data_IF_010029599255
#
_entry.id   IF_010029599255
#
_cell.length_a   1.000
_cell.length_b   1.000
_cell.length_c   1.000
_cell.angle_alpha   90.00
_cell.angle_beta   90.00
_cell.angle_gamma   90.00
#
_symmetry.space_group_name_H-M   'P 1'
#
loop_
_entity.id
_entity.type
_entity.pdbx_description
1 polymer ?
#
# COMPACT_ATOMS: atom_id res chain seq x y z
N UNK A 1 -24.91 12.75 -28.41
CA UNK A 1 -25.77 12.92 -27.67
C UNK A 1 -25.63 12.08 -26.65
N UNK A 2 -24.70 12.64 -25.68
CA UNK A 2 -24.40 14.10 -25.39
C UNK A 2 -23.03 13.94 -24.57
N UNK A 3 -22.36 15.12 -25.10
CA UNK A 3 -21.23 15.85 -25.51
C UNK A 3 -20.60 16.73 -23.68
N UNK A 4 -19.49 15.94 -23.37
CA UNK A 4 -18.75 16.23 -21.68
C UNK A 4 -17.42 16.81 -22.32
N UNK A 5 -17.44 17.95 -22.78
CA UNK A 5 -16.65 19.30 -23.37
C UNK A 5 -17.07 20.51 -22.43
N UNK A 6 -16.79 20.43 -21.01
CA UNK A 6 -16.64 21.93 -20.33
C UNK A 6 -15.57 22.58 -19.88
N UNK A 7 -14.29 23.01 -20.76
CA UNK A 7 -13.71 23.92 -20.27
C UNK A 7 -13.64 24.63 -18.86
N UNK A 8 -12.88 24.19 -18.28
CA UNK A 8 -12.78 25.23 -16.86
C UNK A 8 -11.83 25.44 -15.58
N UNK A 9 -10.90 25.92 -17.15
CA UNK A 9 -10.41 27.49 -17.27
C UNK A 9 -10.74 29.14 -16.63
N UNK A 10 -10.71 28.96 -15.24
CA UNK A 10 -11.62 30.38 -14.54
C UNK A 10 -10.23 31.19 -14.93
N UNK A 11 -10.02 31.74 -15.75
CA UNK A 11 -9.20 32.91 -15.55
C UNK A 11 -9.46 34.03 -14.60
N UNK A 12 -8.83 34.24 -13.63
CA UNK A 12 -9.02 35.78 -12.23
C UNK A 12 -8.11 36.83 -13.26
N UNK A 13 -8.90 37.53 -13.72
CA UNK A 13 -8.09 38.93 -14.37
C UNK A 13 -8.91 40.01 -13.39
N UNK A 14 -9.74 39.85 -13.12
CA UNK A 14 -10.78 40.63 -12.22
C UNK A 14 -10.28 40.72 -10.79
N UNK A 15 -9.20 41.61 -10.08
CA UNK A 15 -9.60 41.76 -9.03
C UNK A 15 -9.03 43.31 -8.65
N UNK A 16 -10.22 43.90 -9.24
CA UNK A 16 -10.63 45.72 -9.01
C UNK A 16 -11.61 45.95 -8.74
N UNK A 17 -11.59 46.11 -7.19
CA UNK A 17 -13.32 46.85 -6.79
C UNK A 17 -14.12 45.71 -6.26
N UNK A 18 -14.63 46.18 -4.85
CA UNK A 18 -16.13 45.38 -4.30
C UNK A 18 -15.87 44.26 -3.72
N UNK A 19 -16.42 44.18 -2.32
CA UNK A 19 -17.10 43.36 -1.82
C UNK A 19 -17.35 42.11 -1.92
N UNK A 20 -16.87 40.85 -2.06
CA UNK A 20 -16.81 39.29 -2.18
C UNK A 20 -17.83 39.18 -0.95
N UNK A 21 -19.17 39.10 -1.61
CA UNK A 21 -19.83 38.21 -0.59
C UNK A 21 -19.51 36.74 0.05
N UNK A 22 -19.75 36.60 1.63
CA UNK A 22 -19.26 35.12 2.13
C UNK A 22 -20.35 34.26 1.30
N UNK A 23 -19.00 33.26 0.38
CA UNK A 23 -20.19 31.82 -0.03
C UNK A 23 -20.25 31.10 1.12
N UNK A 24 -21.28 30.68 1.16
CA UNK A 24 -22.10 29.99 2.26
C UNK A 24 -21.13 28.52 2.86
N UNK A 25 -21.10 28.68 3.84
CA UNK A 25 -20.46 27.59 4.08
C UNK A 25 -21.67 26.24 4.45
N UNK A 26 -21.90 26.02 2.98
CA UNK A 26 -22.46 24.68 2.97
C UNK A 26 -21.58 23.36 3.25
N UNK A 27 -21.03 23.24 4.10
CA UNK A 27 -20.89 21.90 4.55
C UNK A 27 -21.48 20.69 4.31
N UNK A 28 -21.31 20.57 3.14
CA UNK A 28 -21.41 18.94 2.04
C UNK A 28 -21.25 17.72 2.79
N UNK A 29 -22.10 17.36 3.70
CA UNK A 29 -21.63 16.07 4.22
C UNK A 29 -21.47 15.24 3.08
N UNK A 30 -20.57 15.15 2.39
CA UNK A 30 -19.96 13.92 1.30
C UNK A 30 -19.25 12.81 2.21
N UNK A 31 -20.69 11.64 2.46
CA UNK A 31 -19.88 10.61 2.75
C UNK A 31 -18.39 10.22 3.06
N UNK A 32 -17.93 10.06 3.83
CA UNK A 32 -16.12 9.73 4.06
C UNK A 32 -16.18 7.90 3.85
N UNK A 33 -15.55 7.17 2.76
CA UNK A 33 -15.71 6.16 2.59
C UNK A 33 -13.99 5.26 3.21
N UNK A 34 -14.27 6.40 4.40
CA UNK A 34 -13.25 6.23 5.42
C UNK A 34 -13.12 6.47 6.77
N UNK A 35 -12.77 5.36 7.43
CA UNK A 35 -12.81 5.73 9.01
C UNK A 35 -11.81 5.74 9.72
N UNK A 36 -11.74 7.04 10.62
CA UNK A 36 -10.81 7.21 10.97
C UNK A 36 -10.66 6.81 12.53
N UNK A 37 -9.89 5.65 12.94
CA UNK A 37 -10.43 4.62 14.10
C UNK A 37 -9.01 5.23 15.31
N UNK A 38 -9.38 5.37 16.39
CA UNK A 38 -8.54 5.83 17.36
C UNK A 38 -8.04 4.01 18.25
N UNK A 39 -6.86 4.53 17.86
CA UNK A 39 -6.71 3.02 19.20
C UNK A 39 -6.04 3.36 20.23
N UNK A 40 -5.91 4.48 20.77
CA UNK A 40 -5.80 4.74 22.15
C UNK A 40 -6.53 3.87 23.58
N UNK A 41 -8.01 3.72 23.21
CA UNK A 41 -8.51 2.80 24.24
C UNK A 41 -8.03 1.59 24.16
N UNK A 42 -7.87 0.74 23.04
CA UNK A 42 -6.93 -0.99 22.90
C UNK A 42 -6.28 -0.69 23.33
N UNK A 43 -5.03 0.32 23.06
CA UNK A 43 -3.76 0.12 23.59
C UNK A 43 -3.44 0.36 25.55
N UNK A 44 -4.58 1.33 25.44
CA UNK A 44 -4.88 1.36 27.25
C UNK A 44 -5.09 0.25 27.89
N UNK A 45 -6.15 -0.76 27.12
CA UNK A 45 -6.40 -1.83 27.87
C UNK A 45 -5.62 -2.62 28.10
N UNK A 46 -4.72 -2.96 27.35
CA UNK A 46 -3.63 -3.69 27.31
C UNK A 46 -2.01 -2.74 27.54
N UNK A 47 -2.23 -1.94 28.75
CA UNK A 47 -1.47 -1.45 29.28
C UNK A 47 0.21 -0.97 28.75
N UNK A 48 -0.19 -0.53 27.55
CA UNK A 48 0.94 -0.24 26.08
C UNK A 48 1.00 0.90 26.08
N UNK A 49 2.36 1.40 26.83
CA UNK A 49 1.94 3.07 26.92
C UNK A 49 2.82 3.90 25.65
N UNK A 50 4.12 2.86 25.03
CA UNK A 50 3.82 3.39 23.49
C UNK A 50 3.34 3.12 22.77
N UNK A 51 2.89 4.25 22.02
CA UNK A 51 1.91 3.69 20.95
C UNK A 51 2.46 3.39 19.45
N UNK A 52 2.70 2.11 19.20
CA UNK A 52 3.00 1.86 17.53
C UNK A 52 2.27 3.16 16.64
N UNK A 53 0.86 4.01 16.99
CA UNK A 53 0.34 4.25 16.03
C UNK A 53 -1.25 4.69 17.02
N UNK A 54 -1.36 6.25 16.36
CA UNK A 54 -2.51 6.69 17.51
C UNK A 54 -3.56 6.72 16.40
N UNK A 55 -3.55 6.61 15.61
CA UNK A 55 -4.82 6.18 14.56
C UNK A 55 -4.77 5.30 13.50
N UNK A 56 -5.97 4.32 13.42
CA UNK A 56 -5.79 3.73 11.97
C UNK A 56 -6.79 3.84 10.78
N UNK A 57 -6.43 3.95 9.66
CA UNK A 57 -6.81 4.63 8.58
C UNK A 57 -7.58 3.42 7.81
N UNK A 58 -8.85 3.33 7.80
CA UNK A 58 -9.23 2.16 7.13
C UNK A 58 -10.74 2.91 5.92
N UNK A 59 -10.38 2.20 4.89
CA UNK A 59 -11.42 2.35 3.56
C UNK A 59 -12.40 1.53 3.57
N UNK A 60 -14.01 1.99 3.47
CA UNK A 60 -15.07 1.09 3.52
C UNK A 60 -15.00 0.32 2.57
N UNK A 61 -14.40 -0.14 1.85
CA UNK A 61 -14.97 -1.38 0.15
C UNK A 61 -15.08 -2.31 0.62
N UNK A 62 -15.93 -3.01 0.46
CA UNK A 62 -16.43 -4.07 0.54
C UNK A 62 -15.71 -5.09 -0.53
N UNK A 63 -15.43 -4.62 -1.65
CA UNK A 63 -14.66 -5.60 -2.84
C UNK A 63 -13.19 -5.73 -1.63
N UNK A 64 -12.44 -4.40 -1.38
CA UNK A 64 -11.00 -4.08 -0.53
C UNK A 64 -11.22 -5.44 0.73
N UNK A 65 -12.42 -5.15 1.58
CA UNK A 65 -12.11 -5.83 2.84
C UNK A 65 -12.36 -7.62 2.28
N UNK A 66 -13.09 -7.87 1.71
CA UNK A 66 -12.75 -9.65 0.85
C UNK A 66 -11.86 -9.85 0.70
N UNK A 67 -10.97 -8.64 -0.39
CA UNK A 67 -9.24 -9.33 -0.75
C UNK A 67 -8.68 -9.22 0.54
N UNK A 68 -8.69 -8.21 1.03
CA UNK A 68 -8.17 -8.63 2.10
C UNK A 68 -8.24 -9.32 2.98
N UNK A 69 -9.23 -10.35 3.43
CA UNK A 69 -9.54 -11.04 3.98
C UNK A 69 -8.74 -12.33 3.40
N UNK A 70 -9.26 -12.50 1.90
CA UNK A 70 -8.48 -13.32 1.53
C UNK A 70 -6.99 -13.90 0.96
N UNK A 71 -6.02 -12.51 1.48
CA UNK A 71 -4.63 -12.15 1.59
C UNK A 71 -4.40 -12.89 2.81
N UNK A 72 -5.42 -12.63 4.13
CA UNK A 72 -5.04 -13.49 5.56
C UNK A 72 -5.21 -15.07 5.07
N UNK A 73 -6.29 -15.43 4.62
CA UNK A 73 -6.46 -17.28 4.20
C UNK A 73 -5.47 -17.74 3.83
N UNK A 74 -5.04 -17.13 2.60
CA UNK A 74 -3.99 -17.19 1.65
C UNK A 74 -2.56 -17.68 2.55
N UNK A 75 -2.20 -16.47 3.42
CA UNK A 75 -1.19 -16.71 4.39
C UNK A 75 -1.07 -17.84 5.19
N UNK A 76 -2.17 -17.82 5.39
CA UNK A 76 -2.45 -18.84 6.51
C UNK A 76 -2.74 -20.32 6.42
N UNK A 77 -3.16 -20.40 4.55
CA UNK A 77 -3.07 -21.65 4.36
C UNK A 77 -1.90 -22.36 4.32
N UNK A 78 -0.73 -21.17 3.19
CA UNK A 78 0.57 -21.42 2.55
C UNK A 78 1.32 -21.91 4.44
N UNK A 79 1.18 -21.13 5.59
CA UNK A 79 1.89 -21.38 6.20
C UNK A 79 1.33 -23.28 7.03
N UNK A 80 -0.13 -23.46 6.92
CA UNK A 80 -0.41 -24.70 7.62
C UNK A 80 0.12 -25.71 6.53
N UNK A 81 0.07 -25.40 5.68
CA UNK A 81 0.91 -26.81 4.17
C UNK A 81 2.57 -26.87 4.12
N UNK A 82 3.23 -25.63 4.60
CA UNK A 82 4.64 -25.63 4.89
C UNK A 82 5.18 -26.12 6.27
N UNK A 83 4.28 -25.76 7.20
CA UNK A 83 4.81 -26.16 8.33
C UNK A 83 3.69 -27.42 8.99
N UNK A 84 2.88 -28.04 9.18
CA UNK A 84 2.06 -29.01 9.03
C UNK A 84 2.21 -30.33 7.83
N UNK A 85 2.04 -30.31 6.87
CA UNK A 85 2.39 -30.59 5.60
C UNK A 85 3.93 -31.40 5.56
N UNK A 86 4.57 -30.18 5.06
CA UNK A 86 5.97 -30.18 4.85
C UNK A 86 7.01 -30.75 5.86
N UNK A 87 7.03 -29.58 7.06
CA UNK A 87 7.97 -30.02 7.80
C UNK A 87 8.29 -30.68 8.95
N UNK A 88 6.58 -30.84 9.84
CA UNK A 88 6.54 -31.64 10.71
C UNK A 88 6.97 -33.26 10.19
N UNK A 89 6.58 -33.69 9.54
CA UNK A 89 6.92 -35.09 8.89
C UNK A 89 8.47 -35.22 8.57
N UNK A 90 9.18 -34.08 8.16
CA UNK A 90 10.14 -34.18 8.18
C UNK A 90 11.39 -35.00 8.86
N UNK A 91 12.55 -35.80 8.60
CA UNK A 91 13.14 -36.61 9.91
C UNK A 91 14.23 -35.74 10.52
N UNK A 92 15.08 -34.94 10.23
CA UNK A 92 15.68 -33.66 10.20
C UNK A 92 15.45 -32.84 10.77
N UNK A 93 15.44 -32.94 12.46
CA UNK A 93 14.85 -32.05 13.06
C UNK A 93 15.47 -30.43 13.04
N UNK A 94 16.74 -29.87 12.91
CA UNK A 94 17.29 -28.56 12.33
C UNK A 94 17.00 -28.46 10.83
N UNK A 95 16.33 -29.44 10.16
CA UNK A 95 15.74 -29.04 8.71
C UNK A 95 14.50 -28.41 9.24
N UNK A 96 13.79 -28.99 9.76
CA UNK A 96 12.16 -28.08 10.31
C UNK A 96 12.30 -27.01 11.11
N UNK A 97 13.40 -26.92 12.00
CA UNK A 97 13.62 -25.60 12.92
C UNK A 97 13.74 -24.36 11.59
N UNK A 98 15.55 -24.78 11.15
CA UNK A 98 15.24 -23.87 10.14
C UNK A 98 14.82 -23.40 9.32
N UNK A 99 14.09 -24.41 8.45
CA UNK A 99 13.29 -23.54 7.57
C UNK A 99 11.64 -23.06 8.14
N UNK A 100 11.18 -23.85 8.98
CA UNK A 100 10.08 -23.22 9.95
C UNK A 100 9.99 -21.42 10.39
N UNK A 101 11.59 -21.45 11.44
CA UNK A 101 12.08 -20.14 11.71
C UNK A 101 11.38 -19.31 10.51
N UNK A 102 12.60 -19.54 9.58
CA UNK A 102 12.49 -18.70 8.11
C UNK A 102 11.48 -18.38 7.23
N UNK A 103 10.19 -19.62 7.37
CA UNK A 103 8.97 -19.15 6.55
C UNK A 103 8.08 -18.36 7.04
N UNK A 104 7.98 -18.57 8.56
CA UNK A 104 7.05 -18.04 9.98
C UNK A 104 7.52 -16.60 9.91
N UNK A 105 8.77 -16.26 9.74
CA UNK A 105 9.70 -14.97 10.35
C UNK A 105 9.39 -13.90 9.08
N UNK A 106 9.20 -14.37 7.43
CA UNK A 106 9.17 -13.77 6.47
C UNK A 106 7.38 -13.70 6.47
N UNK A 107 6.37 -15.09 6.95
CA UNK A 107 5.25 -14.53 6.46
C UNK A 107 5.20 -13.68 7.62
N UNK A 108 5.47 -13.42 8.72
CA UNK A 108 4.99 -12.36 9.60
C UNK A 108 5.20 -10.98 9.16
N UNK A 109 6.55 -10.89 8.52
CA UNK A 109 6.72 -10.13 8.13
C UNK A 109 5.85 -9.21 6.78
N UNK A 110 5.34 -10.63 5.97
CA UNK A 110 4.45 -10.26 5.13
C UNK A 110 3.25 -9.39 5.81
N UNK A 111 2.62 -10.01 6.58
CA UNK A 111 1.41 -9.53 7.30
C UNK A 111 1.33 -8.74 8.34
N UNK A 112 2.39 -7.68 8.54
CA UNK A 112 2.63 -6.83 9.12
C UNK A 112 3.07 -5.68 8.37
N UNK A 113 4.06 -6.08 6.72
CA UNK A 113 3.39 -4.93 5.91
C UNK A 113 1.82 -4.66 5.24
N UNK A 114 1.33 -5.95 4.92
CA UNK A 114 -0.05 -5.85 4.79
C UNK A 114 -1.10 -5.12 5.66
N UNK A 115 -0.97 -4.82 7.05
CA UNK A 115 -1.77 -4.48 7.81
C UNK A 115 -0.94 -2.63 8.01
N UNK A 116 0.26 -2.25 7.82
CA UNK A 116 1.02 -1.15 7.71
C UNK A 116 0.73 -0.48 6.41
N UNK A 117 0.24 -1.16 4.85
CA UNK A 117 -0.45 -0.52 3.44
C UNK A 117 -1.69 -0.18 4.14
N UNK A 118 -2.69 -1.19 4.55
CA UNK A 118 -4.00 -1.08 4.75
C UNK A 118 -4.44 -0.39 6.08
N UNK A 119 -3.49 -0.07 7.43
CA UNK A 119 -4.26 0.74 7.98
C UNK A 119 -3.35 2.34 8.09
N UNK A 120 -2.67 2.38 7.09
CA UNK A 120 -2.17 3.67 7.16
C UNK A 120 -2.71 4.51 5.91
N UNK A 121 -3.09 6.11 6.31
CA UNK A 121 -3.17 7.05 5.68
C UNK A 121 -2.11 7.06 3.89
N UNK A 122 -2.73 7.35 3.06
CA UNK A 122 -1.44 7.15 1.88
C UNK A 122 -1.32 8.11 1.30
N UNK A 123 -1.55 9.09 2.14
CA UNK A 123 -1.51 10.50 1.59
C UNK A 123 -2.28 11.73 1.79
N UNK A 124 -3.38 11.61 2.59
CA UNK A 124 -5.14 12.16 1.77
C UNK A 124 -4.53 13.37 1.83
N UNK A 125 -5.27 13.94 1.44
CA UNK A 125 -5.98 15.47 1.03
C UNK A 125 -7.17 15.94 2.16
N UNK A 126 -6.64 16.71 2.15
CA UNK A 126 -8.43 17.39 3.72
C UNK A 126 -9.32 18.11 2.18
N UNK A 127 -10.48 17.51 2.71
CA UNK A 127 -11.71 18.33 2.34
C UNK A 127 -12.19 19.53 2.27
N UNK A 128 -12.64 20.34 1.79
CA UNK A 128 -12.94 21.71 1.90
C UNK A 128 -11.70 22.81 1.92
N UNK A 129 -10.29 22.06 1.58
CA UNK A 129 -9.14 23.35 1.67
C UNK A 129 -9.07 23.98 1.58
N UNK A 130 -9.94 23.95 -0.27
CA UNK A 130 -9.60 25.39 -1.33
C UNK A 130 -10.57 26.49 -0.43
N UNK A 131 -10.32 26.61 0.56
CA UNK A 131 -10.71 28.19 1.06
C UNK A 131 -9.52 29.29 0.66
N UNK A 132 -9.90 30.17 0.47
CA UNK A 132 -9.59 31.91 0.42
C UNK A 132 -8.18 31.94 1.13
N UNK A 133 -8.15 31.77 2.42
CA UNK A 133 -7.25 31.80 3.21
C UNK A 133 -6.08 30.81 2.82
N UNK A 134 -6.46 29.36 2.71
CA UNK A 134 -5.53 28.50 1.73
C UNK A 134 -5.00 28.46 0.79
N UNK A 135 -5.62 29.42 -0.33
CA UNK A 135 -4.62 29.70 -1.39
C UNK A 135 -3.84 30.93 -1.25
N UNK A 136 -4.13 31.57 -0.78
CA UNK A 136 -3.48 33.06 0.18
C UNK A 136 -2.10 32.27 0.82
N UNK A 137 -1.83 31.31 1.63
CA UNK A 137 -0.63 30.65 2.10
C UNK A 137 0.23 30.07 0.99
N UNK A 138 -0.39 29.99 0.27
CA UNK A 138 0.42 28.73 -1.06
C UNK A 138 1.24 30.20 -1.37
N UNK A 139 1.56 31.13 -1.23
CA UNK A 139 1.94 32.39 -2.26
C UNK A 139 2.41 32.07 -3.53
N UNK A 140 1.81 31.80 -4.39
CA UNK A 140 1.52 31.59 -5.62
C UNK A 140 2.06 32.75 -6.38
N UNK A 141 2.64 32.23 -7.20
CA UNK A 141 3.41 33.29 -8.26
C UNK A 141 1.97 33.94 -9.24
N UNK A 142 2.41 34.79 -9.49
CA UNK A 142 1.02 35.66 -10.30
C UNK A 142 1.05 35.05 -11.66
N UNK A 143 -0.23 34.70 -12.29
CA UNK A 143 -0.32 33.70 -13.41
C UNK A 143 -0.29 32.40 -13.29
N UNK A 144 0.12 31.69 -11.78
CA UNK A 144 -0.07 30.19 -11.71
C UNK A 144 -1.30 29.73 -11.50
N UNK A 145 -1.38 28.42 -12.03
CA UNK A 145 -2.69 27.82 -11.88
C UNK A 145 -2.78 27.10 -11.28
N UNK A 146 -3.88 26.46 -10.71
CA UNK A 146 -4.32 25.74 -9.78
C UNK A 146 -5.46 24.80 -9.84
N UNK A 147 -5.25 23.24 -9.84
CA UNK A 147 -6.66 22.60 -9.69
C UNK A 147 -7.10 22.68 -8.59
N UNK A 148 -8.23 22.13 -8.58
CA UNK A 148 -8.77 21.72 -7.85
C UNK A 148 -9.79 20.81 -8.12
N UNK A 149 -10.59 19.65 -6.59
CA UNK A 149 -10.89 18.69 -7.17
C UNK A 149 -12.01 18.97 -6.82
N UNK A 150 -13.62 18.75 -7.74
CA UNK A 150 -14.42 19.29 -7.37
C UNK A 150 -15.35 18.77 -6.50
N UNK A 151 -14.81 17.31 -6.22
CA UNK A 151 -15.80 16.36 -5.67
C UNK A 151 -15.23 16.33 -3.71
N UNK A 152 -13.77 16.71 -4.15
CA UNK A 152 -13.27 16.96 -2.41
C UNK A 152 -13.22 18.54 -1.81
N UNK A 153 -13.82 19.35 -2.98
CA UNK A 153 -13.55 20.65 -2.54
C UNK A 153 -12.26 20.91 -2.20
N UNK A 154 -11.46 20.76 -2.76
CA UNK A 154 -9.89 20.59 -2.60
C UNK A 154 -8.97 21.09 -3.27
N UNK A 155 -8.02 22.05 -2.70
CA UNK A 155 -6.89 22.46 -3.60
C UNK A 155 -6.02 20.63 -4.26
N UNK A 156 -5.80 20.71 -5.59
CA UNK A 156 -4.94 19.62 -5.96
C UNK A 156 -3.90 19.38 -5.79
N UNK A 157 -2.80 19.40 -5.38
CA UNK A 157 -1.40 19.50 -5.52
C UNK A 157 -0.94 18.73 -6.93
N UNK A 158 0.30 18.72 -7.14
CA UNK A 158 0.83 17.97 -8.27
C UNK A 158 0.91 16.48 -8.29
N UNK A 159 0.68 15.83 -9.24
CA UNK A 159 0.52 14.66 -9.02
C UNK A 159 -0.73 13.56 -8.23
N UNK A 160 -1.35 14.75 -7.17
CA UNK A 160 -2.41 13.86 -6.88
C UNK A 160 -3.45 13.40 -7.71
N UNK A 161 -4.44 12.79 -7.41
CA UNK A 161 -5.57 11.78 -7.90
C UNK A 161 -6.40 11.60 -7.00
N UNK A 162 -8.10 11.59 -7.45
CA UNK A 162 -9.21 11.78 -6.95
C UNK A 162 -9.55 10.00 -6.59
N UNK A 163 -8.82 9.62 -5.58
CA UNK A 163 -9.67 8.23 -5.95
C UNK A 163 -11.24 8.17 -5.63
N UNK A 164 -12.06 7.60 -6.24
CA UNK A 164 -13.58 7.42 -6.69
C UNK A 164 -13.81 6.15 -5.60
N UNK A 165 -12.99 5.21 -4.96
CA UNK A 165 -12.99 4.04 -3.72
C UNK A 165 -13.06 4.97 -2.54
N UNK A 166 -12.01 5.72 -2.08
CA UNK A 166 -11.68 6.25 -1.21
C UNK A 166 -12.06 7.41 -0.78
N UNK A 167 -12.90 8.07 -1.98
CA UNK A 167 -13.49 9.62 -1.53
C UNK A 167 -12.74 10.51 -1.68
N UNK A 168 -11.48 10.81 -1.85
CA UNK A 168 -10.42 11.38 -1.13
C UNK A 168 -9.38 11.84 -2.55
N UNK A 169 -8.32 12.66 -2.62
CA UNK A 169 -7.66 13.15 -3.07
C UNK A 169 -6.46 12.74 -2.49
N UNK A 170 -5.43 11.43 -3.07
CA UNK A 170 -4.46 10.92 -2.46
C UNK A 170 -3.04 11.52 -3.31
N UNK A 171 -2.15 12.13 -2.28
CA UNK A 171 -0.77 12.52 -3.22
C UNK A 171 0.10 12.10 -3.89
N UNK A 172 0.72 11.99 -4.92
CA UNK A 172 1.59 10.82 -5.78
C UNK A 172 0.45 9.37 -5.94
N UNK A 173 -1.01 9.92 -6.42
CA UNK A 173 -1.56 8.61 -6.07
C UNK A 173 -0.83 7.78 -6.77
N UNK A 174 -0.52 6.23 -6.73
CA UNK A 174 -0.14 5.36 -7.43
C UNK A 174 -1.54 4.79 -7.59
N UNK A 175 -2.41 3.81 -7.26
CA UNK A 175 -4.04 2.88 -7.63
C UNK A 175 -3.97 2.91 -5.83
N UNK A 176 -5.53 2.60 -6.46
CA UNK A 176 -6.35 1.66 -5.39
C UNK A 176 -6.29 0.29 -5.83
N UNK A 177 -5.92 -0.22 -4.53
CA UNK A 177 -5.36 -1.81 -4.45
C UNK A 177 -6.33 -2.63 -3.49
N UNK A 178 -7.68 -3.44 -4.21
CA UNK A 178 -8.00 -4.03 -3.49
C UNK A 178 -7.86 -4.87 -2.88
N UNK A 179 -6.63 -5.73 -2.71
CA UNK A 179 -5.92 -6.80 -2.00
C UNK A 179 -5.32 -6.13 -0.92
N UNK A 180 -4.99 -4.84 -0.60
CA UNK A 180 -5.07 -4.08 0.93
C UNK A 180 -5.56 -3.02 1.40
N UNK A 181 -7.08 -2.78 0.37
CA UNK A 181 -8.41 -2.37 1.04
C UNK A 181 -7.68 -0.93 0.95
N UNK A 182 -7.25 -0.71 0.21
CA UNK A 182 -6.66 1.42 0.31
C UNK A 182 -5.62 1.50 -0.86
N UNK A 183 -5.44 2.87 -0.66
CA UNK A 183 -4.72 3.37 -1.89
C UNK A 183 -3.38 3.43 -1.60
N UNK A 184 -2.38 3.20 -2.71
CA UNK A 184 -1.12 2.56 -2.65
C UNK A 184 -0.55 4.78 -3.07
N UNK A 185 -0.08 5.38 -1.89
CA UNK A 185 0.45 6.70 -2.51
C UNK A 185 1.63 7.15 -1.50
N UNK A 186 2.15 8.42 -1.50
CA UNK A 186 3.26 8.77 -1.07
C UNK A 186 3.47 8.25 0.52
N UNK A 187 2.35 8.25 1.22
CA UNK A 187 3.18 7.89 2.99
C UNK A 187 2.94 6.41 3.34
N UNK A 188 2.24 5.34 2.60
CA UNK A 188 2.36 4.18 2.67
C UNK A 188 2.76 2.96 1.43
N UNK A 189 3.54 3.49 0.39
CA UNK A 189 4.62 2.77 -0.36
C UNK A 189 5.36 1.94 -0.02
N UNK A 190 5.97 2.17 0.90
CA UNK A 190 7.24 1.51 1.29
C UNK A 190 6.17 0.32 2.24
N UNK A 191 5.68 0.60 2.59
CA UNK A 191 4.53 -0.81 3.76
C UNK A 191 4.44 -1.65 2.47
N UNK A 192 3.94 -1.04 1.07
CA UNK A 192 3.11 -1.74 -0.21
C UNK A 192 4.46 -2.85 -0.85
N UNK A 193 5.81 -1.96 -0.78
CA UNK A 193 6.49 -2.46 -1.55
C UNK A 193 7.42 -3.85 -0.56
N UNK A 194 7.42 -3.26 0.65
CA UNK A 194 7.78 -4.50 1.58
C UNK A 194 6.68 -5.79 1.39
N UNK A 195 5.06 -5.42 1.91
CA UNK A 195 4.14 -6.21 0.60
C UNK A 195 4.48 -7.31 0.03
N UNK A 196 4.89 -6.75 -1.05
CA UNK A 196 5.04 -7.44 -2.07
C UNK A 196 5.98 -8.12 -2.34
N UNK A 197 7.16 -8.02 -2.05
CA UNK A 197 8.64 -8.26 -1.52
C UNK A 197 8.64 -9.73 -0.89
N UNK A 198 8.00 -9.59 0.24
CA UNK A 198 8.11 -10.62 1.15
C UNK A 198 6.97 -11.61 0.86
N UNK A 199 5.62 -11.71 0.13
CA UNK A 199 4.68 -12.13 -0.68
C UNK A 199 5.72 -13.32 -1.78
N UNK A 200 6.08 -12.56 -2.71
CA UNK A 200 7.38 -12.94 -3.24
C UNK A 200 8.04 -13.88 -2.65
N UNK A 201 8.74 -13.60 -1.77
CA UNK A 201 9.80 -14.24 -0.64
C UNK A 201 9.29 -15.58 -0.62
N UNK A 202 8.67 -15.64 -0.09
CA UNK A 202 7.88 -16.68 0.70
C UNK A 202 7.03 -17.58 -0.29
N UNK A 203 6.40 -16.77 -1.43
CA UNK A 203 6.01 -17.92 -2.32
C UNK A 203 7.27 -18.55 -3.02
N UNK A 204 8.61 -18.01 -3.72
CA UNK A 204 9.37 -18.65 -4.07
C UNK A 204 9.60 -20.08 -3.33
N UNK A 205 9.98 -19.73 -1.59
CA UNK A 205 10.25 -20.79 -0.51
C UNK A 205 9.48 -21.26 -0.50
N UNK A 206 8.09 -21.17 -0.47
CA UNK A 206 7.17 -22.39 -0.53
C UNK A 206 7.22 -23.04 -1.69
N UNK A 207 7.59 -22.61 -3.14
CA UNK A 207 7.68 -23.71 -4.16
C UNK A 207 8.88 -24.72 -3.93
N UNK A 208 10.03 -23.92 -3.65
CA UNK A 208 11.09 -24.66 -3.56
C UNK A 208 11.09 -25.62 -2.54
N UNK A 209 10.77 -25.40 -1.18
CA UNK A 209 9.83 -26.19 -0.07
C UNK A 209 8.76 -27.63 -0.47
N UNK A 210 8.02 -27.01 -1.47
CA UNK A 210 7.34 -28.40 -2.15
C UNK A 210 8.03 -28.91 -3.16
N UNK A 211 8.52 -28.42 -3.90
CA UNK A 211 9.48 -29.11 -4.79
C UNK A 211 10.68 -30.53 -4.46
N UNK A 212 11.30 -30.01 -3.06
CA UNK A 212 11.83 -31.12 -2.12
C UNK A 212 11.49 -31.70 -1.78
N UNK A 213 10.09 -31.47 -0.93
CA UNK A 213 9.29 -32.30 -0.16
C UNK A 213 9.04 -33.49 -1.21
N UNK A 214 8.54 -33.11 -2.24
CA UNK A 214 8.11 -33.83 -3.60
C UNK A 214 8.77 -35.09 -3.99
N UNK A 215 9.97 -34.29 -4.33
CA UNK A 215 11.48 -35.17 -4.53
C UNK A 215 11.53 -36.22 -3.56
N UNK A 216 11.64 -35.88 -1.97
CA UNK A 216 11.93 -36.77 -1.10
C UNK A 216 10.83 -37.97 -0.96
N UNK A 217 9.44 -37.39 -0.88
CA UNK A 217 8.51 -38.30 -1.06
C UNK A 217 8.31 -39.43 -2.09
N UNK A 218 9.10 -39.02 -3.08
CA UNK A 218 9.16 -39.97 -4.54
C UNK A 218 10.24 -40.99 -4.21
N UNK A 219 11.28 -40.59 -3.82
CA UNK A 219 12.64 -41.39 -3.27
C UNK A 219 12.35 -42.15 -1.91
N UNK A 220 11.13 -41.99 -1.68
CA UNK A 220 10.41 -42.75 -0.07
C UNK A 220 9.47 -43.48 0.04
N UNK A 221 9.12 -44.41 0.11
CA UNK A 221 7.48 -44.81 0.18
C UNK A 221 6.66 -43.41 0.93
N UNK A 222 5.86 -43.08 0.03
CA UNK A 222 4.75 -41.72 0.38
C UNK A 222 4.01 -42.18 1.77
N UNK A 223 3.91 -43.68 2.17
CA UNK A 223 3.44 -43.62 2.86
C UNK A 223 3.98 -42.88 4.59
N UNK A 224 5.23 -42.80 4.37
CA UNK A 224 6.28 -42.65 5.56
C UNK A 224 6.49 -41.15 5.74
N UNK A 225 5.78 -40.19 4.46
CA UNK A 225 6.48 -38.87 4.45
C UNK A 225 5.42 -37.75 4.92
N UNK A 226 4.31 -37.82 5.07
CA UNK A 226 3.22 -37.13 6.03
C UNK A 226 2.35 -37.47 6.87
N UNK A 227 2.30 -36.28 7.87
CA UNK A 227 0.89 -37.07 9.04
C UNK A 227 0.02 -37.31 8.32
N UNK A 228 -0.61 -36.40 6.99
CA UNK A 228 -1.88 -36.74 6.41
C UNK A 228 -1.63 -37.87 5.33
N UNK A 229 -3.00 -38.40 4.81
CA UNK A 229 -2.86 -39.64 3.48
C UNK A 229 -2.32 -39.21 2.51
N UNK A 230 -1.48 -39.95 1.74
CA UNK A 230 -0.98 -39.67 0.15
C UNK A 230 -1.60 -38.86 -0.49
N UNK A 231 -3.06 -39.21 -0.84
CA UNK A 231 -4.25 -38.30 -1.30
C UNK A 231 -4.17 -37.04 -0.92
N UNK A 232 -4.25 -36.78 0.31
CA UNK A 232 -4.36 -35.38 0.70
C UNK A 232 -2.81 -34.66 1.00
N UNK A 233 -2.23 -34.90 1.16
CA UNK A 233 -1.02 -34.39 0.90
C UNK A 233 -0.82 -34.20 -0.78
N UNK A 234 -1.11 -35.02 -1.77
CA UNK A 234 -0.92 -34.06 -3.07
C UNK A 234 -1.77 -33.41 -3.21
N UNK A 235 -2.90 -33.03 -3.08
CA UNK A 235 -4.16 -32.39 -3.08
C UNK A 235 -3.44 -30.99 -1.95
N UNK A 236 -3.33 -30.35 -1.07
CA UNK A 236 -2.63 -29.55 0.06
C UNK A 236 -1.49 -28.83 -1.51
N UNK A 237 -0.13 -29.88 -1.65
CA UNK A 237 0.79 -29.69 -2.41
C UNK A 237 0.36 -28.91 -3.52
N UNK A 238 -0.82 -29.61 -4.97
CA UNK A 238 -0.96 -28.57 -5.86
C UNK A 238 -1.40 -27.59 -5.80
N UNK A 239 -2.71 -26.93 -4.35
CA UNK A 239 -3.09 -26.08 -4.14
C UNK A 239 -1.72 -24.75 -3.77
N UNK A 240 -0.96 -25.33 -2.84
CA UNK A 240 0.04 -24.79 -2.51
C UNK A 240 0.89 -24.10 -3.80
N UNK A 241 1.05 -25.23 -4.68
CA UNK A 241 2.13 -24.86 -6.05
C UNK A 241 1.51 -23.71 -7.22
N UNK A 242 -0.06 -23.72 -7.03
CA UNK A 242 -0.89 -23.48 -7.52
C UNK A 242 -0.75 -21.85 -6.56
N UNK A 243 -1.14 -21.70 -5.69
CA UNK A 243 -1.15 -20.21 -4.82
C UNK A 243 0.50 -19.74 -5.26
N UNK A 244 1.64 -20.28 -4.92
CA UNK A 244 2.96 -19.45 -4.89
C UNK A 244 3.18 -19.34 -6.15
N UNK A 245 2.60 -20.31 -7.33
CA UNK A 245 3.07 -19.53 -8.83
C UNK A 245 1.91 -18.32 -8.80
N UNK A 246 0.74 -18.42 -9.16
CA UNK A 246 0.00 -17.47 -9.18
C UNK A 246 0.64 -16.56 -8.37
N UNK A 247 0.50 -15.82 -7.23
CA UNK A 247 1.18 -14.63 -6.23
C UNK A 247 2.10 -14.75 -6.11
N UNK A 248 2.92 -15.44 -6.37
CA UNK A 248 4.68 -15.16 -6.63
C UNK A 248 4.58 -14.54 -8.12
N UNK A 249 4.24 -14.50 -9.04
CA UNK A 249 4.63 -14.00 -9.99
C UNK A 249 3.54 -12.71 -9.76
N UNK A 250 2.52 -12.84 -9.58
CA UNK A 250 1.85 -11.05 -9.53
C UNK A 250 3.00 -10.68 -8.76
N UNK A 251 3.13 -10.46 -7.73
CA UNK A 251 4.17 -9.92 -6.30
C UNK A 251 5.25 -9.49 -6.97
N UNK A 252 5.84 -10.45 -7.24
CA UNK A 252 7.36 -10.11 -8.37
C UNK A 252 7.19 -9.02 -9.54
N UNK A 253 5.82 -8.90 -10.18
CA UNK A 253 5.58 -7.96 -11.25
C UNK A 253 5.12 -6.74 -10.87
N UNK A 254 4.47 -6.85 -9.50
CA UNK A 254 3.71 -5.55 -8.70
C UNK A 254 5.39 -4.85 -7.54
N UNK A 255 6.05 -5.98 -7.14
CA UNK A 255 7.39 -5.18 -6.34
C UNK A 255 8.39 -4.59 -7.48
N UNK A 256 8.59 -5.26 -8.84
CA UNK A 256 9.52 -4.74 -9.52
C UNK A 256 8.83 -3.04 -10.18
N UNK A 257 7.50 -2.95 -10.86
CA UNK A 257 6.77 -2.45 -11.51
C UNK A 257 7.01 -0.80 -10.48
N UNK A 258 6.69 -1.49 -8.98
CA UNK A 258 6.77 -0.04 -8.21
C UNK A 258 8.51 0.64 -7.56
N UNK A 259 9.57 -0.75 -7.69
CA UNK A 259 10.67 -0.62 -7.38
C UNK A 259 11.34 0.60 -8.91
N UNK A 260 10.76 0.50 -9.85
CA UNK A 260 11.04 0.86 -11.10
C UNK A 260 10.26 3.03 -11.13
N UNK A 261 9.22 2.53 -10.84
CA UNK A 261 8.31 3.77 -10.40
C UNK A 261 8.84 4.67 -9.28
N UNK A 262 9.83 4.09 -8.25
CA UNK A 262 10.70 4.96 -7.32
C UNK A 262 11.84 5.14 -8.13
N UNK A 263 12.35 4.14 -8.50
CA UNK A 263 13.55 5.05 -9.73
C UNK A 263 13.43 5.87 -10.40
N UNK A 264 12.29 5.74 -11.18
CA UNK A 264 11.76 6.70 -12.41
C UNK A 264 11.82 8.11 -12.02
N UNK A 265 10.84 7.98 -10.50
CA UNK A 265 10.18 9.47 -9.83
C UNK A 265 8.82 9.55 -10.78
N UNK A 266 8.03 8.44 -11.28
CA UNK A 266 7.14 8.28 -11.85
C UNK A 266 5.98 7.22 -11.21
N UNK A 267 4.79 7.81 -11.21
CA UNK A 267 3.89 6.53 -10.90
C UNK A 267 3.12 6.03 -11.82
N UNK A 268 2.21 4.91 -11.36
CA UNK A 268 1.61 4.06 -12.66
C UNK A 268 0.29 4.82 -13.38
N UNK A 269 -0.18 6.31 -13.00
CA UNK A 269 -1.01 7.32 -13.62
C UNK A 269 -0.07 8.06 -14.10
N UNK A 270 1.17 8.28 -13.94
CA UNK A 270 2.28 9.23 -14.76
C UNK A 270 2.14 8.44 -15.90
N UNK A 271 2.53 7.59 -16.10
CA UNK A 271 3.50 6.31 -16.92
C UNK A 271 2.04 5.83 -18.24
N UNK A 272 0.69 5.66 -17.50
CA UNK A 272 0.02 5.44 -18.38
C UNK A 272 -0.95 6.72 -19.15
N UNK A 273 -0.66 7.59 -18.89
CA UNK A 273 -1.13 9.19 -19.28
C UNK A 273 -0.22 9.88 -20.19
N UNK A 274 1.17 9.30 -20.06
CA UNK A 274 2.01 10.13 -20.69
C UNK A 274 2.38 11.56 -20.71
N UNK A 275 2.23 12.56 -19.99
CA UNK A 275 2.46 13.79 -19.32
C UNK A 275 3.52 14.14 -19.37
N UNK A 276 3.99 15.05 -19.77
CA UNK A 276 5.23 16.26 -19.74
C UNK A 276 5.06 16.39 -18.84
N UNK A 277 6.66 15.59 -17.78
CA UNK A 277 6.58 16.07 -16.07
C UNK A 277 6.63 17.71 -16.11
N UNK A 278 6.04 18.12 -15.50
CA UNK A 278 5.62 19.33 -15.43
C UNK A 278 6.43 19.56 -14.00
N UNK A 279 7.01 18.80 -13.24
CA UNK A 279 7.57 18.75 -12.01
C UNK A 279 9.18 18.75 -12.16
N UNK A 280 9.92 18.83 -10.99
CA UNK A 280 11.81 18.55 -11.08
C UNK A 280 11.60 17.18 -10.74
N UNK A 281 11.98 16.52 -11.88
CA UNK A 281 12.51 14.48 -11.51
C UNK A 281 13.39 14.64 -10.47
N UNK A 282 13.67 13.89 -9.34
CA UNK A 282 14.20 13.62 -8.84
C UNK A 282 15.10 12.58 -8.93
N UNK A 283 16.58 12.41 -8.62
CA UNK A 283 17.53 11.77 -8.68
C UNK A 283 16.96 10.06 -8.16
N UNK A 284 17.20 8.90 -9.17
CA UNK A 284 16.83 8.13 -8.39
C UNK A 284 17.44 7.87 -7.05
N UNK A 285 18.34 7.91 -6.46
CA UNK A 285 19.11 7.98 -5.12
C UNK A 285 18.30 9.02 -4.27
N UNK A 286 17.64 10.03 -4.44
CA UNK A 286 16.70 10.96 -3.93
C UNK A 286 15.12 10.41 -3.96
N UNK A 287 14.80 9.58 -4.60
CA UNK A 287 13.73 9.30 -4.96
C UNK A 287 13.35 7.96 -3.67
N UNK A 288 14.53 6.67 -3.84
CA UNK A 288 14.52 5.85 -2.95
C UNK A 288 14.79 6.28 -1.23
N UNK A 289 15.56 7.55 -1.22
CA UNK A 289 15.40 7.90 0.54
C UNK A 289 14.00 8.17 0.78
N UNK A 290 13.36 9.02 -0.35
CA UNK A 290 11.90 9.30 -0.13
C UNK A 290 11.02 8.49 0.29
N UNK A 291 11.16 7.62 -0.04
CA UNK A 291 10.42 6.05 0.10
C UNK A 291 10.93 5.64 1.26
N UNK A 292 12.07 5.15 1.47
CA UNK A 292 12.55 4.06 2.13
C UNK A 292 13.49 4.51 3.58
N UNK A 293 13.92 6.00 3.47
CA UNK A 293 14.10 6.86 4.35
C UNK A 293 15.84 7.23 4.07
N UNK A 294 16.46 8.08 5.04
CA UNK A 294 17.76 8.01 5.12
C UNK A 294 18.41 8.01 6.72
N UNK A 295 19.87 7.87 7.07
CA UNK A 295 20.54 7.04 6.44
C UNK A 295 19.62 5.35 5.87
N UNK A 296 20.60 5.02 4.78
CA UNK A 296 20.61 3.42 4.16
C UNK A 296 20.42 2.83 6.02
N UNK A 297 19.74 1.97 5.93
CA UNK A 297 19.95 0.93 7.10
C UNK A 297 18.38 -0.24 7.38
N UNK A 298 18.98 -1.03 8.49
CA UNK A 298 17.72 -2.65 8.04
C UNK A 298 16.54 -1.85 8.25
N UNK A 299 15.91 -0.84 8.70
CA UNK A 299 14.99 -0.25 8.66
C UNK A 299 14.10 0.07 7.59
N UNK A 300 14.90 -0.25 6.19
CA UNK A 300 14.39 -0.49 4.54
C UNK A 300 13.33 -1.03 4.89
N UNK A 301 13.74 -2.86 5.33
CA UNK A 301 13.21 -3.64 5.29
C UNK A 301 12.49 -4.26 6.99
N UNK A 302 12.26 -3.31 7.57
CA UNK A 302 11.12 -3.20 8.61
C UNK A 302 9.59 -2.12 8.54
N UNK A 303 8.35 -3.21 8.05
CA UNK A 303 7.33 -2.86 8.62
C UNK A 303 6.90 -1.44 9.79
N UNK A 304 8.11 -1.90 10.30
CA UNK A 304 7.56 -0.94 11.71
C UNK A 304 8.37 0.30 11.98
N UNK A 305 9.12 0.49 11.08
CA UNK A 305 9.67 1.52 11.13
C UNK A 305 9.07 2.97 9.78
N UNK A 306 8.70 3.88 10.20
CA UNK A 306 8.24 5.06 9.40
C UNK A 306 9.06 5.80 8.68
N UNK A 307 9.58 5.68 7.33
CA UNK A 307 10.72 6.66 6.42
C UNK A 307 11.25 8.14 7.35
N UNK A 308 11.83 8.22 7.99
CA UNK A 308 12.41 9.74 8.11
C UNK A 308 13.09 10.57 7.02
N UNK A 309 12.05 10.60 6.35
CA UNK A 309 12.54 12.01 5.20
C UNK A 309 11.46 12.78 4.78
N UNK A 310 11.74 14.10 5.16
CA UNK A 310 10.76 15.01 4.75
C UNK A 310 11.17 16.22 3.78
N UNK A 311 10.70 15.65 2.32
CA UNK A 311 10.79 16.93 1.35
C UNK A 311 10.14 17.87 1.00
N UNK A 312 11.04 19.12 1.43
CA UNK A 312 10.71 20.27 1.74
C UNK A 312 9.52 20.89 1.14
N UNK A 313 9.31 20.32 -0.47
CA UNK A 313 7.75 20.54 -1.46
C UNK A 313 6.54 20.33 -0.53
N UNK A 314 6.34 19.05 -0.04
CA UNK A 314 5.33 17.73 0.41
C UNK A 314 4.65 18.76 1.89
N UNK A 315 5.72 20.15 2.14
CA UNK A 315 4.40 20.83 2.96
C UNK A 315 3.54 21.62 2.43
N UNK A 316 3.79 22.27 1.70
CA UNK A 316 3.00 23.07 1.35
C UNK A 316 2.08 22.87 0.95
N UNK A 317 1.12 21.45 0.94
CA UNK A 317 0.04 21.40 0.89
C UNK A 317 -0.47 20.71 2.32
N UNK A 318 0.20 20.34 3.08
CA UNK A 318 -0.07 19.46 4.02
C UNK A 318 -1.05 20.32 4.97
N UNK A 319 -1.43 21.18 5.07
CA UNK A 319 -2.65 22.18 5.59
C UNK A 319 -4.07 21.63 5.89
#
# INVERSE_FOLDING_TARGET
MENYTENNTQNYSDAESGQVAPIPKKEVPVADGIKIIDCRPLFRKFGIRKLPFRYAWFVTDVCGIVCAVLTWLLILYSQYVVIFIILLPHQNKAHKVIHGFFFLFFSFLAAASHLRTMFSDPGSIQKGNATRENILRLGLKEGQVVYKCPKCISIKPDRAHHCSVCQRCIRKMDHHCPWVNNCVGETNQKYFVLFTFYICFISIYALFLSINHFITCLAKDWKECSGASPPATTVFLIFLIFEGLLFGIFTAIMCATQLLSIISDETAIEQLKKEQATWQKKSSWLSIKSVFGHPFSWRWFSPFDQPKFVYQHSFMYSV
#
